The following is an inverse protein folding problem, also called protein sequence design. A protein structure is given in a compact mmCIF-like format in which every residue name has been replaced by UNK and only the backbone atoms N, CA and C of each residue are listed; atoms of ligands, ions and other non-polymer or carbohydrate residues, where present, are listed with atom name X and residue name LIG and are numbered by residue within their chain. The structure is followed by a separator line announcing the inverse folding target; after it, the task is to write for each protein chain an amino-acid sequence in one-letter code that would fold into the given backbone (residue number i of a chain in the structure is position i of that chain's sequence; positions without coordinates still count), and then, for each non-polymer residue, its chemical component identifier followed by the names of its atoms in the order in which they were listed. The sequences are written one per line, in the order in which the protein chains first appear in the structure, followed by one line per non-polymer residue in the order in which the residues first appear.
data_IF_994616946479
#
_entry.id   IF_994616946479
#
_cell.length_a   1.000
_cell.length_b   1.000
_cell.length_c   1.000
_cell.angle_alpha   90.00
_cell.angle_beta   90.00
_cell.angle_gamma   90.00
#
_symmetry.space_group_name_H-M   'P 1'
#
loop_
_entity.id
_entity.type
_entity.pdbx_description
1 polymer ?
#
# COMPACT_ATOMS: atom_id res chain seq x y z
N UNK A 1 -20.16 23.92 3.56
CA UNK A 1 -20.44 22.79 3.11
C UNK A 1 -19.59 21.75 3.11
N UNK A 2 -20.10 20.76 3.97
CA UNK A 2 -19.35 19.13 3.88
C UNK A 2 -19.77 18.24 2.93
N UNK A 3 -18.83 17.42 2.61
CA UNK A 3 -19.14 15.93 1.36
C UNK A 3 -20.68 15.98 1.27
N UNK A 4 -21.71 15.36 2.25
CA UNK A 4 -22.79 14.75 2.07
C UNK A 4 -23.83 15.93 1.11
N UNK A 5 -23.67 17.47 1.49
CA UNK A 5 -24.85 18.28 0.79
C UNK A 5 -23.91 18.87 0.07
N UNK A 6 -22.39 18.58 -0.56
CA UNK A 6 -22.20 18.71 -1.79
C UNK A 6 -22.28 18.00 -2.57
N UNK A 7 -22.36 16.59 -2.51
CA UNK A 7 -22.85 15.42 -3.06
C UNK A 7 -24.21 15.53 -3.38
N UNK A 8 -25.17 15.45 -2.64
CA UNK A 8 -26.56 16.08 -2.65
C UNK A 8 -26.93 17.22 -3.44
N UNK A 9 -25.91 18.29 -3.47
CA UNK A 9 -26.09 19.71 -4.23
C UNK A 9 -25.48 19.03 -6.00
N UNK A 10 -24.44 18.65 -6.03
CA UNK A 10 -24.36 18.49 -7.34
C UNK A 10 -25.34 17.49 -8.31
N UNK A 11 -25.67 16.18 -7.70
CA UNK A 11 -26.64 15.62 -7.94
C UNK A 11 -28.13 16.00 -8.26
N UNK A 12 -28.50 17.41 -7.71
CA UNK A 12 -29.60 18.00 -7.70
C UNK A 12 -29.34 18.82 -8.77
N UNK A 13 -28.09 19.78 -9.03
CA UNK A 13 -27.92 20.28 -10.13
C UNK A 13 -28.49 19.62 -11.54
N UNK A 14 -27.87 18.26 -11.53
CA UNK A 14 -28.34 17.69 -13.25
C UNK A 14 -29.31 16.66 -12.91
N UNK A 15 -30.14 17.32 -12.25
CA UNK A 15 -31.51 16.51 -11.89
C UNK A 15 -31.54 15.04 -11.88
N UNK A 16 -30.83 14.51 -11.31
CA UNK A 16 -30.28 12.80 -11.07
C UNK A 16 -30.98 12.74 -10.06
N UNK A 17 -32.08 11.46 -9.68
CA UNK A 17 -32.45 10.85 -8.61
C UNK A 17 -31.35 9.78 -7.70
N UNK A 18 -31.44 9.63 -6.65
CA UNK A 18 -30.17 8.74 -5.49
C UNK A 18 -29.94 7.86 -6.75
N UNK A 19 -30.98 6.88 -7.43
CA UNK A 19 -31.15 5.79 -8.18
C UNK A 19 -30.10 5.86 -9.44
N UNK A 20 -30.38 7.27 -10.19
CA UNK A 20 -29.77 7.45 -11.31
C UNK A 20 -28.17 7.56 -10.93
N UNK A 21 -27.82 8.54 -9.79
CA UNK A 21 -26.38 8.70 -10.09
C UNK A 21 -25.23 7.29 -9.12
N UNK A 22 -26.44 6.35 -8.25
CA UNK A 22 -25.84 5.22 -8.18
C UNK A 22 -25.82 4.27 -9.29
N UNK A 23 -26.15 4.55 -10.50
CA UNK A 23 -25.96 3.52 -11.79
C UNK A 23 -24.94 4.31 -12.27
N UNK A 24 -24.54 5.37 -11.90
CA UNK A 24 -23.61 5.97 -13.29
C UNK A 24 -22.17 6.13 -12.22
N UNK A 25 -21.95 5.71 -10.65
CA UNK A 25 -20.93 5.30 -10.31
C UNK A 25 -21.11 3.53 -10.10
N UNK A 26 -21.98 2.83 -10.50
CA UNK A 26 -22.27 1.66 -10.13
C UNK A 26 -22.24 1.08 -8.43
N UNK A 27 -22.78 2.00 -7.83
CA UNK A 27 -23.16 1.13 -6.59
C UNK A 27 -24.69 1.12 -6.48
N UNK A 28 -24.90 0.71 -4.72
CA UNK A 28 -26.56 0.91 -4.49
C UNK A 28 -26.86 2.23 -4.44
N UNK A 29 -28.37 2.13 -4.68
CA UNK A 29 -28.87 3.55 -4.10
C UNK A 29 -29.05 3.72 -2.35
N UNK A 30 -28.62 2.34 -1.92
CA UNK A 30 -28.94 2.90 -0.25
C UNK A 30 -27.29 3.51 0.25
N UNK A 31 -26.37 2.85 -0.55
CA UNK A 31 -25.14 3.80 -0.61
C UNK A 31 -25.11 5.21 -0.62
N UNK A 32 -25.80 5.91 -2.07
CA UNK A 32 -25.78 7.38 -1.94
C UNK A 32 -26.53 7.68 -0.95
N UNK A 33 -27.98 7.04 -0.63
CA UNK A 33 -28.74 7.70 0.19
C UNK A 33 -27.47 7.70 1.69
N UNK A 34 -26.91 7.06 2.21
CA UNK A 34 -25.97 6.98 3.78
C UNK A 34 -24.73 7.85 3.31
N UNK A 35 -24.35 8.16 1.92
CA UNK A 35 -23.31 9.00 2.01
C UNK A 35 -24.28 10.59 2.13
N UNK A 36 -25.09 11.17 1.21
CA UNK A 36 -25.80 11.77 1.65
C UNK A 36 -26.55 12.34 3.11
N UNK A 37 -26.86 11.03 3.73
CA UNK A 37 -27.19 11.87 5.38
C UNK A 37 -26.01 11.61 6.15
N UNK A 38 -24.84 11.14 5.44
CA UNK A 38 -23.45 11.54 6.38
C UNK A 38 -23.40 10.58 7.37
N UNK A 39 -24.17 9.26 7.15
CA UNK A 39 -24.15 8.15 7.70
C UNK A 39 -22.77 7.26 7.55
N UNK A 40 -22.36 7.48 6.21
CA UNK A 40 -20.80 7.26 6.22
C UNK A 40 -20.40 7.80 5.38
N UNK A 41 -18.98 7.43 4.86
CA UNK A 41 -18.10 8.31 3.61
C UNK A 41 -18.03 6.44 2.54
N UNK A 42 -17.94 7.46 1.51
CA UNK A 42 -17.48 6.29 0.33
C UNK A 42 -15.76 5.72 0.13
N UNK A 43 -15.27 5.13 -0.53
CA UNK A 43 -14.19 4.65 -0.36
C UNK A 43 -13.30 5.73 -1.46
N UNK A 44 -11.77 5.63 -1.21
CA UNK A 44 -11.16 6.97 -2.24
C UNK A 44 -11.60 6.48 -3.94
N UNK A 45 -11.37 5.43 -4.28
CA UNK A 45 -12.09 4.83 -5.46
C UNK A 45 -13.38 5.70 -5.89
N UNK A 46 -14.32 5.89 -5.12
CA UNK A 46 -15.62 6.21 -5.17
C UNK A 46 -15.72 7.82 -5.45
N UNK A 47 -14.49 8.21 -4.98
CA UNK A 47 -14.53 9.59 -4.97
C UNK A 47 -13.95 10.52 -5.81
N UNK A 48 -13.02 9.30 -6.18
CA UNK A 48 -12.35 9.76 -7.02
C UNK A 48 -13.30 10.22 -8.71
N UNK A 49 -13.97 8.83 -8.37
CA UNK A 49 -14.81 8.44 -9.91
C UNK A 49 -16.02 9.91 -9.53
N UNK A 50 -16.89 10.20 -8.37
CA UNK A 50 -17.60 11.70 -8.36
C UNK A 50 -16.87 12.60 -8.76
N UNK A 51 -15.67 13.11 -8.50
CA UNK A 51 -14.79 13.82 -8.76
C UNK A 51 -14.75 14.43 -10.63
N UNK A 52 -14.55 13.06 -10.88
CA UNK A 52 -14.16 12.64 -12.59
C UNK A 52 -16.07 12.56 -13.41
N UNK A 53 -17.20 12.53 -12.85
CA UNK A 53 -18.37 12.31 -12.65
C UNK A 53 -19.00 13.76 -13.13
N UNK A 54 -18.35 14.56 -11.52
CA UNK A 54 -18.98 15.89 -11.89
C UNK A 54 -18.15 16.88 -12.38
N UNK A 55 -16.90 16.50 -12.96
CA UNK A 55 -15.82 17.64 -12.99
C UNK A 55 -15.45 18.36 -12.45
N UNK A 56 -15.10 18.05 -11.12
CA UNK A 56 -14.64 19.30 -10.10
C UNK A 56 -13.58 18.30 -9.47
N UNK A 57 -12.25 18.90 -8.91
CA UNK A 57 -11.70 18.88 -8.29
C UNK A 57 -12.07 17.71 -7.20
N UNK A 58 -10.89 17.13 -6.49
CA UNK A 58 -11.53 15.91 -4.79
C UNK A 58 -11.41 17.09 -4.10
N UNK A 59 -10.33 17.98 -4.17
CA UNK A 59 -10.25 19.02 -3.19
C UNK A 59 -11.84 19.78 -2.88
N UNK A 60 -12.00 20.27 -3.85
CA UNK A 60 -13.59 20.75 -4.43
C UNK A 60 -14.86 20.04 -3.39
N UNK A 61 -14.93 18.53 -4.21
CA UNK A 61 -15.64 17.40 -3.73
C UNK A 61 -15.46 17.62 -1.82
N UNK A 62 -14.32 17.51 -1.10
CA UNK A 62 -13.98 17.16 -0.02
C UNK A 62 -14.12 18.10 1.17
N UNK A 63 -14.20 19.64 0.21
CA UNK A 63 -13.58 21.03 0.74
C UNK A 63 -14.92 21.01 2.33
N UNK A 64 -13.74 21.70 3.54
CA UNK A 64 -14.61 21.61 5.03
C UNK A 64 -15.05 20.35 5.34
N UNK A 65 -14.60 19.20 5.18
CA UNK A 65 -15.20 18.09 5.67
C UNK A 65 -13.22 17.34 5.82
N UNK A 66 -12.58 17.79 7.28
CA UNK A 66 -12.11 17.15 8.01
C UNK A 66 -11.62 15.71 8.04
N UNK A 67 -12.89 15.22 8.47
CA UNK A 67 -13.01 13.70 8.48
C UNK A 67 -13.00 12.95 7.56
N UNK A 68 -13.29 13.16 6.21
CA UNK A 68 -13.07 12.63 5.10
C UNK A 68 -12.09 12.76 4.70
N UNK A 69 -11.95 14.22 4.69
CA UNK A 69 -9.50 14.61 4.05
C UNK A 69 -9.04 13.58 4.87
N UNK A 70 -9.11 13.03 5.85
CA UNK A 70 -7.80 12.31 6.79
C UNK A 70 -8.04 10.99 6.67
N UNK A 71 -9.41 10.74 6.09
CA UNK A 71 -9.64 9.25 5.52
C UNK A 71 -9.57 9.20 4.46
N UNK A 72 -9.29 9.87 3.55
CA UNK A 72 -9.09 10.02 1.82
C UNK A 72 -7.12 9.72 1.92
N UNK A 73 -6.47 10.48 2.91
CA UNK A 73 -5.32 10.83 3.10
C UNK A 73 -4.43 9.39 3.54
N UNK A 74 -5.32 8.93 4.62
CA UNK A 74 -4.91 7.36 5.77
C UNK A 74 -5.51 6.28 4.36
N UNK A 75 -6.54 6.42 3.14
CA UNK A 75 -6.65 4.86 2.69
C UNK A 75 -5.56 5.79 1.41
N UNK A 76 -5.42 6.77 1.00
CA UNK A 76 -4.27 6.94 -0.31
C UNK A 76 -2.97 6.34 0.30
N UNK A 77 -2.73 6.54 1.55
CA UNK A 77 -1.06 5.94 2.10
C UNK A 77 -1.43 3.97 2.01
N UNK A 78 -2.31 3.60 2.25
CA UNK A 78 -2.38 2.29 2.50
C UNK A 78 -2.31 1.55 0.71
N UNK A 79 -3.33 2.31 -0.02
CA UNK A 79 -2.48 2.05 -1.74
C UNK A 79 -1.43 1.82 -1.93
N UNK A 80 -0.71 3.05 -1.59
CA UNK A 80 0.93 2.78 -1.89
C UNK A 80 1.53 1.53 -1.30
N UNK A 81 1.41 0.28 -1.77
CA UNK A 81 1.88 -0.62 -1.37
C UNK A 81 3.25 -0.86 -2.40
N UNK A 82 4.40 -0.43 -1.83
CA UNK A 82 4.88 -0.11 -2.60
C UNK A 82 6.33 -1.57 -3.11
N UNK A 83 5.61 -1.87 -4.87
CA UNK A 83 6.50 -3.47 -4.83
C UNK A 83 7.80 -3.65 -4.83
N UNK A 84 8.61 -2.23 -4.95
CA UNK A 84 9.94 -2.30 -4.12
C UNK A 84 10.22 -2.86 -2.98
N UNK A 85 9.32 -2.26 -2.16
CA UNK A 85 9.86 -2.37 -0.66
C UNK A 85 9.61 -3.94 -0.11
N UNK A 86 8.84 -4.55 -1.03
CA UNK A 86 8.66 -6.35 -0.60
C UNK A 86 9.38 -6.67 -1.49
N UNK A 87 10.40 -6.23 -2.70
CA UNK A 87 11.14 -6.79 -3.15
C UNK A 87 12.79 -6.75 -2.22
N UNK A 88 12.92 -5.59 -1.78
CA UNK A 88 14.00 -5.30 -0.68
C UNK A 88 13.70 -6.17 0.68
N UNK A 89 12.41 -6.05 0.89
CA UNK A 89 12.07 -6.99 1.97
C UNK A 89 12.63 -8.58 1.61
N UNK A 90 11.99 -9.07 0.59
CA UNK A 90 12.31 -10.63 0.65
C UNK A 90 14.12 -10.69 -0.07
N UNK A 91 14.56 -9.51 -0.35
CA UNK A 91 16.23 -9.92 -0.48
C UNK A 91 16.83 -9.87 0.98
N UNK A 92 16.35 -8.98 1.91
CA UNK A 92 17.01 -9.17 3.41
C UNK A 92 17.05 -10.44 4.06
N UNK A 93 15.76 -11.29 4.00
CA UNK A 93 15.32 -12.15 4.22
C UNK A 93 15.98 -13.90 3.72
N UNK A 94 16.43 -13.44 2.05
CA UNK A 94 17.02 -14.05 2.06
C UNK A 94 18.97 -14.24 2.15
N UNK A 95 19.40 -13.14 2.55
CA UNK A 95 20.41 -12.92 3.17
C UNK A 95 20.34 -13.55 4.59
N UNK A 96 19.50 -13.51 5.03
CA UNK A 96 19.64 -14.27 6.67
C UNK A 96 19.05 -15.58 6.52
N UNK A 97 18.61 -16.15 5.62
CA UNK A 97 18.45 -17.72 5.57
C UNK A 97 19.65 -18.23 5.12
N UNK A 98 20.58 -17.59 3.68
CA UNK A 98 22.08 -17.76 3.14
C UNK A 98 22.97 -17.92 4.86
N UNK A 99 22.76 -16.81 5.27
CA UNK A 99 23.93 -16.39 6.52
C UNK A 99 23.12 -18.02 7.83
N UNK A 100 22.36 -18.25 8.24
CA UNK A 100 21.71 -19.55 8.99
C UNK A 100 21.97 -20.71 8.29
N UNK A 101 22.38 -21.06 6.88
CA UNK A 101 22.78 -21.96 6.46
C UNK A 101 24.00 -22.03 6.69
N UNK A 102 25.35 -21.43 6.20
CA UNK A 102 26.53 -21.15 6.46
C UNK A 102 27.09 -21.44 7.98
N UNK A 103 26.09 -20.94 9.45
CA UNK A 103 26.23 -21.19 10.48
C UNK A 103 25.66 -22.98 11.01
N UNK A 104 25.19 -23.34 10.24
CA UNK A 104 24.47 -24.94 10.75
C UNK A 104 25.74 -25.37 9.92
N UNK A 105 26.06 -24.97 8.59
CA UNK A 105 27.23 -26.04 8.15
C UNK A 105 28.47 -25.45 9.05
N UNK A 106 28.81 -24.83 9.24
CA UNK A 106 29.73 -24.61 10.17
C UNK A 106 29.96 -25.37 11.67
N UNK A 107 28.58 -25.56 12.24
CA UNK A 107 28.07 -26.02 13.57
C UNK A 107 28.59 -27.48 13.16
N UNK A 108 27.96 -28.31 11.95
CA UNK A 108 28.26 -29.75 11.68
C UNK A 108 29.82 -29.89 11.61
N UNK A 109 30.53 -29.20 10.60
CA UNK A 109 31.94 -29.14 10.33
C UNK A 109 32.62 -29.28 11.65
N UNK A 110 32.61 -28.26 12.15
CA UNK A 110 33.22 -28.16 13.78
C UNK A 110 32.77 -29.21 14.84
N UNK A 111 31.54 -29.80 14.88
CA UNK A 111 31.60 -30.79 15.91
C UNK A 111 30.67 -32.34 15.47
N UNK A 112 30.14 -32.37 14.33
CA UNK A 112 30.16 -33.08 14.27
C UNK A 112 30.93 -34.20 13.15
N UNK A 113 31.97 -33.67 12.97
CA UNK A 113 33.12 -33.96 12.11
C UNK A 113 32.73 -34.20 10.45
N UNK A 114 31.83 -33.38 10.08
CA UNK A 114 31.59 -33.46 8.59
C UNK A 114 32.34 -32.17 7.91
N UNK A 115 32.40 -32.91 5.96
CA UNK A 115 33.03 -32.19 5.38
C UNK A 115 32.46 -31.67 4.33
N UNK A 116 31.13 -30.93 4.96
CA UNK A 116 30.72 -30.23 3.79
C UNK A 116 30.94 -29.11 3.76
N UNK A 117 30.47 -28.89 2.32
CA UNK A 117 31.12 -27.79 1.59
C UNK A 117 29.88 -26.73 0.51
N UNK A 118 29.48 -25.96 0.97
CA UNK A 118 28.45 -25.89 0.44
C UNK A 118 28.65 -25.17 -1.14
N UNK A 119 29.77 -24.49 -1.16
CA UNK A 119 29.84 -24.49 -2.78
C UNK A 119 31.73 -24.28 -3.03
N UNK A 120 31.76 -25.44 -4.00
CA UNK A 120 33.45 -25.96 -3.76
C UNK A 120 34.11 -24.69 -4.88
N UNK A 121 35.01 -24.00 -4.81
CA UNK A 121 35.52 -23.23 -5.46
C UNK A 121 34.95 -21.92 -5.48
N UNK A 122 34.53 -21.69 -4.85
CA UNK A 122 33.87 -20.20 -4.73
C UNK A 122 34.51 -19.43 -4.74
N UNK A 123 34.86 -18.17 -5.05
CA UNK A 123 35.31 -16.54 -4.67
C UNK A 123 35.22 -16.46 -3.07
N UNK A 124 36.30 -16.00 -2.85
CA UNK A 124 36.33 -15.54 -1.64
C UNK A 124 35.18 -14.50 -1.02
N UNK A 125 34.89 -13.49 -2.27
CA UNK A 125 33.98 -12.67 -1.77
C UNK A 125 32.45 -13.03 -1.60
N UNK A 126 32.13 -14.32 -2.35
CA UNK A 126 30.69 -15.10 -1.61
C UNK A 126 30.58 -15.06 -0.44
N UNK A 127 31.76 -15.15 0.46
CA UNK A 127 31.60 -15.35 2.10
C UNK A 127 30.88 -13.93 2.23
N UNK A 128 30.79 -13.35 2.07
CA UNK A 128 30.45 -11.74 2.05
C UNK A 128 28.90 -11.59 1.36
N UNK A 129 28.02 -12.56 0.38
CA UNK A 129 27.12 -12.39 -0.25
C UNK A 129 25.63 -12.54 0.75
N UNK A 130 25.60 -12.91 1.70
CA UNK A 130 24.99 -12.87 2.50
C UNK A 130 24.40 -11.80 3.26
N UNK A 131 25.47 -11.27 3.53
CA UNK A 131 26.03 -9.75 3.98
C UNK A 131 25.41 -8.71 3.33
N UNK A 132 26.02 -8.43 1.89
CA UNK A 132 25.71 -7.88 1.09
C UNK A 132 24.35 -7.72 0.93
N UNK A 133 23.51 -8.88 0.71
CA UNK A 133 21.77 -9.24 0.86
C UNK A 133 21.59 -8.42 1.71
N UNK A 134 21.65 -8.34 3.08
CA UNK A 134 21.01 -7.77 3.96
C UNK A 134 21.09 -6.39 4.22
N UNK A 135 22.56 -5.45 3.86
CA UNK A 135 22.74 -4.44 3.50
C UNK A 135 21.63 -3.75 2.86
N UNK A 136 21.98 -4.22 1.60
CA UNK A 136 21.10 -3.75 0.58
C UNK A 136 19.71 -3.92 0.80
N UNK A 137 18.83 -5.07 0.90
CA UNK A 137 17.74 -5.35 1.49
C UNK A 137 17.12 -4.51 2.67
N UNK A 138 17.48 -4.41 3.60
CA UNK A 138 18.06 -3.63 4.81
C UNK A 138 17.42 -1.70 4.00
N UNK A 139 18.67 -1.62 3.66
CA UNK A 139 18.45 -0.13 3.12
C UNK A 139 17.55 0.37 2.75
N UNK A 140 17.42 -0.14 1.60
CA UNK A 140 16.06 -0.58 0.47
C UNK A 140 15.06 -0.07 0.95
N UNK A 141 14.12 -1.13 1.75
CA UNK A 141 13.34 -1.24 2.64
C UNK A 141 13.43 -0.20 3.68
N UNK A 142 14.28 0.63 4.13
CA UNK A 142 14.03 1.33 5.15
C UNK A 142 13.79 2.73 4.20
N UNK A 143 14.63 3.19 3.13
CA UNK A 143 14.49 4.20 2.38
C UNK A 143 12.99 3.96 2.01
N UNK A 144 12.71 3.53 1.69
CA UNK A 144 10.85 3.08 0.72
C UNK A 144 10.15 3.15 1.73
N UNK A 145 10.31 2.81 3.05
CA UNK A 145 9.53 3.14 4.30
C UNK A 145 9.15 4.39 4.77
N UNK A 146 10.16 5.24 4.01
CA UNK A 146 10.22 6.71 4.53
C UNK A 146 9.96 7.35 3.39
N UNK A 147 9.52 7.07 2.38
CA UNK A 147 8.83 8.11 1.35
C UNK A 147 7.46 7.26 1.27
N UNK A 148 7.07 6.33 1.54
CA UNK A 148 5.59 5.62 1.77
C UNK A 148 4.76 5.90 3.31
N UNK A 149 5.44 7.24 4.02
CA UNK A 149 5.15 6.88 5.40
C UNK A 149 4.68 8.50 5.36
#
# INVERSE_FOLDING_TARGET
MIFSERLKQEREKRNWSQSDLAEKIRVSRQSVSKWETGKNYPSIEIIIHLSDLFGITIDELLRNDEELTQKVIEDSKQLAHPKWKVFFDSLFMLGVFLFLTKIVVWTLNKFAGASITLVADAPYVMNFLPLLLMVIGGMGSDKLKKIYK
#
